data_IF_686407745723
#
_entry.id   IF_686407745723
#
_cell.length_a   1.000
_cell.length_b   1.000
_cell.length_c   1.000
_cell.angle_alpha   90.00
_cell.angle_beta   90.00
_cell.angle_gamma   90.00
#
_symmetry.space_group_name_H-M   'P 1'
#
loop_
_entity.id
_entity.type
_entity.pdbx_description
1 polymer ?
#
# COMPACT_ATOMS: atom_id res chain seq x y z
N UNK A 1 -32.36 3.23 3.26
CA UNK A 1 -32.30 4.73 3.19
C UNK A 1 -31.34 5.18 4.94
N UNK A 2 -31.29 4.24 6.43
CA UNK A 2 -30.80 4.42 6.99
C UNK A 2 -29.36 3.73 7.25
N UNK A 3 -28.85 2.55 6.38
CA UNK A 3 -27.87 2.78 6.35
C UNK A 3 -26.46 3.75 5.60
N UNK A 4 -27.19 4.25 4.63
CA UNK A 4 -26.79 5.54 3.93
C UNK A 4 -26.08 6.67 4.81
N UNK A 5 -26.77 7.28 5.94
CA UNK A 5 -27.15 7.88 6.95
C UNK A 5 -25.72 7.58 7.83
N UNK A 6 -25.62 6.18 8.15
CA UNK A 6 -24.58 6.17 8.84
C UNK A 6 -23.36 6.11 8.70
N UNK A 7 -22.94 5.39 7.26
CA UNK A 7 -21.68 6.12 6.74
C UNK A 7 -21.29 7.41 6.03
N UNK A 8 -22.53 8.01 6.17
CA UNK A 8 -21.95 9.38 5.66
C UNK A 8 -21.82 10.50 6.95
N UNK A 9 -22.32 10.22 8.39
CA UNK A 9 -22.18 10.97 9.05
C UNK A 9 -20.61 11.19 9.79
N UNK A 10 -19.94 10.39 9.55
CA UNK A 10 -19.10 9.75 9.97
C UNK A 10 -17.52 10.54 9.01
N UNK A 11 -18.49 11.28 8.10
CA UNK A 11 -17.48 12.55 7.52
C UNK A 11 -17.89 13.50 7.09
N UNK A 12 -18.54 14.08 8.56
CA UNK A 12 -18.66 15.41 8.46
C UNK A 12 -17.68 16.34 8.75
N UNK A 13 -17.41 17.60 9.04
CA UNK A 13 -16.13 18.43 9.06
C UNK A 13 -15.88 18.48 10.34
N UNK A 14 -14.39 17.95 10.46
CA UNK A 14 -13.13 18.64 11.77
C UNK A 14 -14.08 20.15 11.51
N UNK A 15 -13.81 21.01 12.35
CA UNK A 15 -13.82 22.53 12.52
C UNK A 15 -12.62 22.32 12.08
N UNK A 16 -11.98 23.03 11.34
CA UNK A 16 -10.69 23.97 11.03
C UNK A 16 -10.25 25.36 11.41
N UNK A 17 -9.37 25.10 12.39
CA UNK A 17 -8.36 26.09 13.11
C UNK A 17 -7.67 26.97 12.07
N UNK A 18 -7.17 28.40 12.46
CA UNK A 18 -6.48 28.86 11.76
C UNK A 18 -5.18 28.97 10.96
N UNK A 19 -5.16 29.22 9.80
CA UNK A 19 -3.89 28.92 8.61
C UNK A 19 -2.12 28.98 9.05
N UNK A 20 -2.35 29.65 10.10
CA UNK A 20 -0.78 29.80 10.41
C UNK A 20 -0.06 28.95 11.49
N UNK A 21 -1.20 27.89 12.12
CA UNK A 21 -0.19 27.07 12.89
C UNK A 21 0.36 25.96 11.80
N UNK A 22 0.43 26.01 10.86
CA UNK A 22 0.70 24.77 10.27
C UNK A 22 1.73 24.75 9.57
N UNK A 23 2.86 25.49 9.73
CA UNK A 23 4.26 25.65 9.03
C UNK A 23 5.23 25.42 9.26
N UNK A 24 5.17 24.34 10.15
CA UNK A 24 6.42 23.59 10.72
C UNK A 24 6.32 22.33 10.99
N UNK A 25 4.99 21.31 9.94
CA UNK A 25 5.52 19.89 10.64
C UNK A 25 5.42 19.19 8.85
N UNK A 26 5.94 19.95 7.99
CA UNK A 26 5.98 19.34 6.70
C UNK A 26 6.77 18.61 6.45
N UNK A 27 7.88 17.39 7.22
CA UNK A 27 8.33 16.09 6.94
C UNK A 27 8.17 14.87 7.62
N UNK A 28 6.91 14.49 7.38
CA UNK A 28 6.76 12.98 7.42
C UNK A 28 4.73 12.65 6.92
N UNK A 29 4.68 12.77 5.97
CA UNK A 29 3.16 12.04 5.73
C UNK A 29 2.89 12.61 4.33
N UNK A 30 2.98 12.02 3.12
CA UNK A 30 1.72 12.25 1.91
C UNK A 30 0.27 12.03 2.24
N UNK A 31 0.20 12.40 3.75
CA UNK A 31 -1.15 12.70 3.88
C UNK A 31 -1.23 14.37 4.66
N UNK A 32 -2.51 14.77 3.87
CA UNK A 32 -3.21 15.79 4.70
C UNK A 32 -2.29 17.23 4.12
N UNK A 33 -2.66 17.65 2.79
CA UNK A 33 -3.25 19.09 2.82
C UNK A 33 -3.72 19.59 1.53
N UNK A 34 -5.29 19.37 1.60
CA UNK A 34 -6.11 20.03 0.71
C UNK A 34 -5.97 19.31 -0.84
N UNK A 35 -6.35 17.96 -1.05
CA UNK A 35 -7.45 17.57 -2.32
C UNK A 35 -7.72 15.63 -1.78
N UNK A 36 -8.86 15.41 -1.48
CA UNK A 36 -8.94 14.14 -1.41
C UNK A 36 -8.24 12.96 -2.54
N UNK A 37 -6.91 12.54 -1.82
CA UNK A 37 -5.99 12.13 -2.12
C UNK A 37 -6.11 10.36 -2.21
N UNK A 38 -6.61 9.85 -2.86
CA UNK A 38 -7.01 8.36 -2.55
C UNK A 38 -6.07 7.72 -3.25
N UNK A 39 -4.68 7.88 -2.51
CA UNK A 39 -4.07 6.70 -3.25
C UNK A 39 -4.19 5.45 -2.45
N UNK A 40 -4.41 4.80 -3.45
CA UNK A 40 -4.77 3.14 -3.20
C UNK A 40 -3.46 2.45 -2.73
N UNK A 41 -3.18 2.60 -1.11
CA UNK A 41 -2.18 2.46 -0.65
C UNK A 41 -2.45 0.62 -0.69
N UNK A 42 -2.17 -0.45 -1.05
CA UNK A 42 -2.23 -1.95 -1.09
C UNK A 42 -1.26 -2.28 0.46
N UNK A 43 -1.36 -1.61 1.50
CA UNK A 43 -0.86 -1.82 2.52
C UNK A 43 -1.74 -1.86 3.98
N UNK A 44 -2.12 -3.19 3.91
CA UNK A 44 -2.84 -3.25 5.46
C UNK A 44 -3.52 -4.47 5.57
N UNK A 45 -3.98 -5.65 6.12
CA UNK A 45 -4.69 -6.84 6.61
C UNK A 45 -5.57 -6.02 6.08
N UNK A 46 -6.63 -5.04 5.95
CA UNK A 46 -7.54 -4.02 5.66
C UNK A 46 -7.77 -3.56 4.47
N UNK A 47 -6.19 -4.09 3.83
CA UNK A 47 -5.94 -3.23 2.15
C UNK A 47 -6.85 -3.91 1.58
N UNK A 48 -7.58 -4.86 1.65
CA UNK A 48 -8.53 -5.78 1.26
C UNK A 48 -10.08 -4.90 1.24
N UNK A 49 -10.02 -4.46 2.74
CA UNK A 49 -11.43 -3.85 3.07
C UNK A 49 -11.86 -2.26 1.94
N UNK A 50 -10.09 -1.83 2.09
CA UNK A 50 -10.66 -0.58 1.18
C UNK A 50 -10.96 -0.64 -0.30
N UNK A 51 -9.73 -1.26 -0.70
CA UNK A 51 -9.88 -1.74 -2.21
C UNK A 51 -11.63 -2.39 -2.41
N UNK A 52 -11.86 -3.96 -1.66
CA UNK A 52 -13.21 -3.96 -1.53
C UNK A 52 -14.51 -3.35 -1.59
N UNK A 53 -14.35 -2.34 -0.59
CA UNK A 53 -15.19 -1.07 -0.31
C UNK A 53 -15.02 -0.14 -1.83
N UNK A 54 -13.70 0.52 -2.27
CA UNK A 54 -13.83 1.37 -3.48
C UNK A 54 -14.25 -0.11 -4.74
N UNK A 55 -14.33 -1.43 -4.83
CA UNK A 55 -14.39 -2.15 -5.54
C UNK A 55 -16.17 -2.61 -5.98
N UNK A 56 -16.98 -2.29 -4.47
CA UNK A 56 -17.97 -2.46 -4.03
C UNK A 56 -18.92 -1.36 -4.80
N UNK A 57 -18.32 -0.09 -4.27
CA UNK A 57 -18.83 1.17 -4.52
C UNK A 57 -18.58 2.04 -5.93
N UNK A 58 -18.06 0.92 -6.56
CA UNK A 58 -17.01 1.74 -7.51
C UNK A 58 -17.35 3.22 -8.66
N UNK A 59 -18.83 2.39 -8.90
CA UNK A 59 -19.43 3.47 -9.96
C UNK A 59 -19.81 4.87 -9.05
N UNK A 60 -20.27 4.99 -7.87
CA UNK A 60 -20.33 5.84 -6.75
C UNK A 60 -19.10 6.65 -6.52
N UNK A 61 -17.88 5.98 -6.22
CA UNK A 61 -16.46 6.68 -6.10
C UNK A 61 -16.10 7.59 -7.62
N UNK A 62 -16.18 6.32 -8.65
CA UNK A 62 -16.11 6.52 -10.01
C UNK A 62 -17.09 8.68 -10.00
N UNK A 63 -18.37 8.52 -9.96
CA UNK A 63 -18.78 9.90 -10.24
C UNK A 63 -18.34 10.83 -9.54
N UNK A 64 -18.45 10.87 -7.82
CA UNK A 64 -17.85 11.35 -7.16
C UNK A 64 -16.57 12.04 -7.02
N UNK A 65 -15.28 11.30 -8.03
CA UNK A 65 -13.99 11.74 -8.26
C UNK A 65 -14.26 12.20 -9.58
N UNK A 66 -15.07 12.06 -10.69
CA UNK A 66 -15.18 12.65 -12.28
C UNK A 66 -15.74 14.45 -11.31
N UNK A 67 -16.60 14.06 -10.94
CA UNK A 67 -17.47 15.60 -10.31
C UNK A 67 -16.50 16.47 -9.83
N UNK A 68 -15.49 15.84 -9.06
CA UNK A 68 -14.16 16.73 -8.08
C UNK A 68 -13.56 16.68 -8.67
N UNK A 69 -13.00 16.69 -10.03
CA UNK A 69 -11.51 16.05 -10.43
C UNK A 69 -10.58 15.91 -9.99
N UNK A 70 -10.90 14.71 -9.15
CA UNK A 70 -9.73 13.82 -8.14
C UNK A 70 -8.94 13.15 -9.26
N UNK A 71 -7.86 12.99 -8.64
CA UNK A 71 -6.23 12.80 -9.28
C UNK A 71 -6.19 11.24 -9.01
N UNK A 72 -6.21 10.12 -9.42
CA UNK A 72 -6.02 8.99 -9.08
C UNK A 72 -4.38 8.65 -8.76
N UNK A 73 -3.42 8.12 -7.87
CA UNK A 73 -2.27 7.35 -8.03
C UNK A 73 -2.23 5.86 -8.05
N UNK A 74 -2.16 5.05 -8.61
CA UNK A 74 -1.90 3.97 -8.24
C UNK A 74 -0.69 3.16 -7.80
N UNK A 75 -0.06 2.96 -6.83
CA UNK A 75 1.39 2.47 -6.44
C UNK A 75 1.12 0.57 -6.27
N UNK A 76 1.58 0.20 -7.22
CA UNK A 76 1.37 -1.20 -7.06
C UNK A 76 2.90 -2.04 -6.62
N UNK A 77 2.90 -2.96 -6.31
CA UNK A 77 4.19 -3.74 -6.78
C UNK A 77 4.24 -5.11 -7.28
N UNK A 78 5.33 -5.15 -8.22
CA UNK A 78 5.58 -5.96 -8.62
C UNK A 78 5.44 -7.01 -8.46
N UNK A 79 6.00 -7.57 -7.18
CA UNK A 79 6.42 -8.87 -6.88
C UNK A 79 5.23 -8.94 -5.67
N UNK A 80 4.05 -9.96 -6.09
CA UNK A 80 2.44 -9.62 -5.04
C UNK A 80 2.78 -11.11 -3.57
N UNK A 81 3.75 -12.03 -3.97
CA UNK A 81 4.30 -12.90 -3.26
C UNK A 81 5.05 -11.96 -1.82
N UNK A 82 5.87 -11.18 -1.91
CA UNK A 82 6.51 -9.91 -1.10
C UNK A 82 5.52 -9.18 -0.73
N UNK A 83 4.50 -8.35 -1.38
CA UNK A 83 3.80 -7.81 -0.78
C UNK A 83 2.31 -8.69 0.04
N UNK A 84 2.05 -10.03 -0.10
CA UNK A 84 1.79 -10.70 0.62
C UNK A 84 2.22 -11.27 2.00
N UNK A 85 3.51 -10.99 2.01
CA UNK A 85 4.56 -11.62 3.12
C UNK A 85 4.69 -10.28 4.03
N UNK A 86 4.25 -9.04 3.96
CA UNK A 86 4.32 -8.06 3.96
C UNK A 86 3.20 -7.44 4.66
N UNK A 87 1.82 -8.34 4.34
CA UNK A 87 0.88 -8.21 4.68
C UNK A 87 0.62 -9.02 5.96
N UNK A 88 1.23 -9.65 5.96
CA UNK A 88 1.05 -10.85 7.09
C UNK A 88 1.71 -10.62 8.08
N UNK A 89 3.24 -10.17 8.04
CA UNK A 89 4.06 -9.22 9.31
C UNK A 89 2.90 -8.33 9.86
N UNK A 90 2.35 -7.65 8.87
CA UNK A 90 1.68 -6.62 9.75
C UNK A 90 0.51 -6.52 10.25
N UNK A 91 -0.25 -8.12 9.78
CA UNK A 91 -1.62 -8.26 10.51
C UNK A 91 -1.26 -9.17 11.84
N UNK A 92 0.09 -10.20 11.61
CA UNK A 92 0.54 -10.84 13.13
C UNK A 92 1.24 -9.13 14.13
N UNK A 93 1.73 -8.45 13.33
CA UNK A 93 2.52 -6.91 14.65
C UNK A 93 0.67 -6.44 15.08
N UNK A 94 -0.17 -6.25 14.26
CA UNK A 94 -1.14 -5.52 14.86
C UNK A 94 -2.52 -6.33 15.73
N UNK A 95 -2.22 -7.55 16.07
CA UNK A 95 -3.23 -8.54 16.38
C UNK A 95 -1.94 -8.58 17.82
N UNK A 96 -0.66 -8.60 17.62
CA UNK A 96 0.53 -9.07 18.61
C UNK A 96 1.00 -7.79 19.73
N UNK A 97 1.12 -7.01 18.74
CA UNK A 97 1.50 -5.62 19.04
C UNK A 97 3.35 -5.68 19.17
N UNK A 98 3.96 -5.94 18.79
CA UNK A 98 5.48 -6.48 18.70
C UNK A 98 5.95 -5.64 19.82
N UNK A 99 5.72 -4.02 19.37
CA UNK A 99 6.68 -2.88 19.49
C UNK A 99 5.97 -2.22 20.44
N UNK A 100 6.20 -2.76 22.03
CA UNK A 100 5.53 -2.31 23.71
C UNK A 100 4.22 -2.42 23.70
N UNK A 101 3.54 -3.41 23.02
CA UNK A 101 1.61 -2.96 23.11
C UNK A 101 1.17 -2.14 21.91
N UNK A 102 2.09 -1.49 21.18
CA UNK A 102 1.47 -1.07 20.16
C UNK A 102 1.75 -1.30 18.73
N UNK A 103 0.74 -1.06 17.86
CA UNK A 103 0.82 -1.40 16.36
C UNK A 103 1.43 -0.73 15.38
N UNK A 104 2.50 -1.08 14.72
CA UNK A 104 2.81 0.01 13.99
C UNK A 104 2.99 -0.56 12.50
N UNK A 105 2.84 0.61 11.45
CA UNK A 105 2.78 -0.57 9.89
C UNK A 105 3.94 0.33 9.37
N UNK A 106 4.84 1.07 10.41
CA UNK A 106 5.59 1.75 9.33
C UNK A 106 6.76 2.18 10.79
N UNK A 107 8.03 1.81 10.53
CA UNK A 107 9.27 1.89 11.85
C UNK A 107 9.97 3.05 11.29
N UNK A 108 11.00 3.60 12.47
CA UNK A 108 11.73 4.55 11.87
C UNK A 108 13.28 4.04 12.46
N UNK A 109 12.94 3.01 13.64
CA UNK A 109 14.52 2.28 13.96
C UNK A 109 14.80 1.20 13.18
N UNK A 110 16.08 0.70 12.78
CA UNK A 110 16.72 -0.51 12.13
C UNK A 110 15.87 -1.42 13.19
N UNK A 111 16.27 -1.19 14.78
CA UNK A 111 15.44 -2.54 15.55
C UNK A 111 14.02 -2.70 15.93
N UNK A 112 13.56 -1.57 15.62
CA UNK A 112 12.17 -1.88 15.71
C UNK A 112 11.55 -2.95 14.22
N UNK A 113 12.45 -2.52 13.41
CA UNK A 113 12.33 -3.03 11.99
C UNK A 113 12.79 -4.52 12.21
N UNK A 114 13.84 -4.94 12.55
CA UNK A 114 14.36 -6.47 13.15
C UNK A 114 13.16 -6.82 14.25
N UNK A 115 12.48 -6.53 14.58
CA UNK A 115 11.82 -7.36 15.85
C UNK A 115 10.77 -7.24 14.84
N UNK A 116 9.98 -6.54 14.17
CA UNK A 116 8.96 -6.74 13.34
C UNK A 116 9.10 -7.69 11.97
N UNK A 117 10.43 -8.05 11.53
CA UNK A 117 11.00 -8.66 10.69
C UNK A 117 11.27 -10.19 11.29
N UNK A 118 11.51 -10.42 12.60
CA UNK A 118 11.64 -11.94 13.12
C UNK A 118 10.13 -12.82 13.06
N UNK A 119 9.41 -11.95 12.85
CA UNK A 119 8.11 -12.88 12.42
C UNK A 119 7.85 -13.61 11.17
N UNK A 120 7.96 -14.99 11.33
CA UNK A 120 8.02 -15.21 9.77
C UNK A 120 6.63 -16.26 9.36
N UNK A 121 5.87 -15.59 9.13
CA UNK A 121 4.33 -16.33 8.44
C UNK A 121 4.51 -17.41 7.67
N UNK A 122 3.51 -18.49 8.13
CA UNK A 122 3.57 -19.57 7.37
C UNK A 122 2.40 -19.64 5.78
N UNK A 123 2.98 -19.42 5.42
CA UNK A 123 2.06 -19.28 4.02
C UNK A 123 0.92 -20.73 3.06
N UNK A 124 -0.54 -20.14 3.26
CA UNK A 124 -0.87 -21.72 2.44
C UNK A 124 -0.45 -21.65 1.19
N UNK A 125 0.00 -22.77 0.78
CA UNK A 125 0.21 -23.29 -0.15
C UNK A 125 -0.65 -23.46 -1.75
N UNK A 126 -1.54 -24.37 -0.67
CA UNK A 126 -3.00 -24.51 -1.31
C UNK A 126 -3.76 -23.32 -2.22
N UNK A 127 -3.99 -22.32 -1.45
CA UNK A 127 -4.45 -20.90 -2.28
C UNK A 127 -3.37 -20.03 -2.82
N UNK A 128 -2.46 -20.47 -2.78
CA UNK A 128 -1.18 -19.15 -2.94
C UNK A 128 -1.44 -18.36 -4.43
N UNK A 129 -1.44 -19.91 -5.27
CA UNK A 129 -1.56 -19.03 -6.94
C UNK A 129 -2.97 -18.29 -6.76
N UNK A 130 -4.23 -18.94 -6.56
CA UNK A 130 -5.60 -18.45 -6.13
C UNK A 130 -5.43 -16.81 -6.50
N UNK A 131 -4.74 -16.83 -4.92
CA UNK A 131 -4.45 -15.14 -4.13
C UNK A 131 -3.59 -14.10 -4.92
N UNK A 132 -2.39 -14.89 -5.78
CA UNK A 132 -2.23 -14.27 -6.52
C UNK A 132 -2.90 -13.72 -7.79
N UNK A 133 -3.24 -14.32 -8.38
CA UNK A 133 -4.38 -14.16 -9.57
C UNK A 133 -5.52 -13.12 -9.00
N UNK A 134 -6.10 -13.48 -7.92
CA UNK A 134 -7.02 -12.80 -7.38
C UNK A 134 -6.37 -10.96 -7.58
N UNK A 135 -5.75 -11.30 -6.63
CA UNK A 135 -4.67 -9.48 -6.79
C UNK A 135 -4.56 -8.94 -8.40
N UNK A 136 -3.68 -9.57 -8.87
CA UNK A 136 -3.74 -9.36 -10.26
C UNK A 136 -5.15 -8.53 -11.00
N UNK A 137 -5.97 -9.74 -10.73
CA UNK A 137 -7.49 -9.48 -11.68
C UNK A 137 -7.91 -8.09 -10.42
N UNK A 138 -7.86 -8.08 -9.70
CA UNK A 138 -8.33 -6.58 -8.59
C UNK A 138 -7.22 -5.56 -9.59
N UNK A 139 -6.21 -5.70 -9.24
CA UNK A 139 -5.38 -4.74 -10.19
C UNK A 139 -6.03 -4.20 -11.58
N UNK A 140 -5.98 -4.85 -12.68
CA UNK A 140 -6.10 -4.87 -13.71
C UNK A 140 -7.99 -4.28 -13.57
N UNK A 141 -9.02 -4.35 -13.11
CA UNK A 141 -10.30 -4.32 -13.05
C UNK A 141 -9.72 -2.66 -12.14
N UNK A 142 -9.29 -2.43 -11.51
CA UNK A 142 -9.11 -1.18 -10.60
C UNK A 142 -8.37 -0.13 -12.09
N UNK A 143 -7.90 -0.48 -12.42
CA UNK A 143 -7.15 0.23 -13.20
C UNK A 143 -8.40 0.30 -14.59
N UNK A 144 -9.12 -0.74 -15.10
CA UNK A 144 -9.96 -0.75 -15.98
C UNK A 144 -11.47 0.59 -15.55
N UNK A 145 -12.06 0.50 -14.28
CA UNK A 145 -13.19 1.46 -13.27
C UNK A 145 -12.13 2.59 -13.98
N UNK A 146 -11.19 3.10 -13.53
CA UNK A 146 -10.89 4.31 -13.46
C UNK A 146 -10.09 4.88 -14.44
N UNK A 147 -9.78 4.44 -15.83
CA UNK A 147 -9.56 4.14 -16.76
C UNK A 147 -9.77 5.98 -17.46
N UNK A 148 -10.65 6.29 -17.36
CA UNK A 148 -11.41 8.06 -17.85
C UNK A 148 -11.18 8.80 -16.64
N UNK A 149 -10.89 8.14 -15.32
CA UNK A 149 -10.18 9.33 -14.32
C UNK A 149 -8.67 9.87 -14.56
N UNK A 150 -8.74 10.90 -14.25
CA UNK A 150 -7.27 10.99 -14.78
C UNK A 150 -6.22 10.45 -13.18
N UNK A 151 -5.35 9.67 -13.71
CA UNK A 151 -4.35 8.80 -13.26
C UNK A 151 -3.08 8.55 -13.60
N UNK A 152 -2.51 7.67 -12.21
CA UNK A 152 -0.65 7.79 -12.63
C UNK A 152 -0.62 6.05 -11.95
N UNK A 153 0.07 5.57 -12.82
CA UNK A 153 0.64 4.10 -12.60
C UNK A 153 2.01 3.87 -11.71
N UNK A 154 2.44 4.16 -10.60
CA UNK A 154 3.77 3.20 -10.22
C UNK A 154 3.59 2.51 -9.96
N UNK A 155 4.82 1.93 -10.01
CA UNK A 155 5.66 0.40 -9.42
C UNK A 155 6.41 0.88 -8.00
N UNK A 156 6.11 0.46 -6.56
CA UNK A 156 7.49 0.44 -5.66
C UNK A 156 8.26 0.00 -5.72
N UNK A 157 8.48 -0.75 -7.11
CA UNK A 157 10.60 -1.28 -7.21
C UNK A 157 10.75 -0.04 -7.85
N UNK A 158 10.52 0.94 -8.42
CA UNK A 158 10.33 1.95 -9.26
C UNK A 158 10.95 3.31 -8.93
N UNK A 159 10.18 3.29 -7.85
CA UNK A 159 9.98 4.54 -6.70
C UNK A 159 11.39 4.13 -5.71
N UNK A 160 11.70 3.33 -5.45
CA UNK A 160 13.19 3.08 -4.67
C UNK A 160 14.13 2.74 -5.98
N UNK A 161 14.14 2.33 -6.93
CA UNK A 161 15.17 2.49 -7.42
C UNK A 161 15.41 3.32 -8.55
N UNK A 162 14.80 4.72 -8.39
CA UNK A 162 14.68 5.37 -8.91
C UNK A 162 13.99 6.67 -8.22
N UNK A 163 14.57 7.82 -8.01
CA UNK A 163 14.11 8.76 -7.54
C UNK A 163 13.40 9.70 -8.06
N UNK A 164 13.78 9.90 -9.44
CA UNK A 164 13.28 10.75 -10.26
C UNK A 164 11.47 10.24 -10.15
N UNK A 165 11.53 9.11 -10.24
CA UNK A 165 9.72 9.25 -10.33
C UNK A 165 9.11 9.95 -9.48
N UNK A 166 9.69 9.61 -8.07
CA UNK A 166 8.70 10.97 -7.21
C UNK A 166 8.51 12.82 -8.11
N UNK A 167 9.58 12.91 -9.03
CA UNK A 167 9.25 14.06 -9.86
C UNK A 167 8.22 14.18 -11.25
N UNK A 168 7.99 12.98 -11.24
CA UNK A 168 6.67 12.50 -12.15
C UNK A 168 5.86 12.91 -11.41
N UNK A 169 5.41 12.14 -10.29
CA UNK A 169 4.13 12.36 -9.43
C UNK A 169 4.42 13.54 -9.02
N UNK A 170 5.05 14.51 -8.35
CA UNK A 170 5.09 16.20 -8.36
C UNK A 170 4.10 17.07 -9.48
N UNK A 171 4.95 16.91 -10.45
CA UNK A 171 4.50 16.95 -11.74
C UNK A 171 3.19 16.96 -12.26
N UNK A 172 3.03 15.95 -12.24
CA UNK A 172 1.34 15.09 -11.79
C UNK A 172 0.10 15.70 -11.29
N UNK A 173 0.98 15.50 -9.80
CA UNK A 173 0.13 16.22 -8.60
C UNK A 173 0.10 17.79 -8.93
N UNK A 174 0.47 18.31 -9.90
CA UNK A 174 0.90 20.10 -9.86
C UNK A 174 1.47 20.70 -9.21
N UNK A 175 2.30 20.09 -7.87
CA UNK A 175 2.62 20.61 -7.12
C UNK A 175 4.79 21.27 -7.14
N UNK A 176 4.88 21.99 -6.75
CA UNK A 176 6.26 22.54 -6.43
C UNK A 176 7.09 21.20 -6.20
N UNK A 177 8.20 21.30 -7.02
CA UNK A 177 9.21 19.85 -7.06
C UNK A 177 9.83 20.32 -5.45
N UNK A 178 10.20 19.06 -5.26
CA UNK A 178 11.01 19.22 -3.98
C UNK A 178 11.58 18.17 -4.01
N UNK A 179 12.66 17.68 -3.05
CA UNK A 179 13.64 17.07 -2.37
C UNK A 179 12.77 15.90 -1.32
N UNK A 180 12.09 14.99 -1.74
CA UNK A 180 11.32 13.98 -0.84
C UNK A 180 12.69 13.06 -0.12
N UNK A 181 12.59 13.17 1.31
CA UNK A 181 12.59 12.31 2.29
C UNK A 181 12.52 11.20 2.83
N UNK A 182 12.26 10.28 3.08
CA UNK A 182 11.49 9.32 4.17
C UNK A 182 12.74 8.94 5.00
N UNK A 183 11.98 8.71 6.41
CA UNK A 183 12.53 8.11 7.95
C UNK A 183 12.19 6.81 8.06
N UNK A 184 11.04 6.73 7.53
CA UNK A 184 10.99 4.81 6.61
C UNK A 184 12.05 3.60 6.86
N UNK A 185 12.17 2.98 7.66
CA UNK A 185 12.90 1.79 7.63
C UNK A 185 12.43 0.74 6.90
N UNK A 186 12.74 0.06 6.01
CA UNK A 186 12.66 -0.87 5.76
C UNK A 186 12.80 -2.18 6.10
N UNK A 187 11.74 -2.85 6.53
CA UNK A 187 11.09 -4.08 7.96
C UNK A 187 11.93 -4.97 7.06
N UNK A 188 11.71 -5.82 5.98
CA UNK A 188 12.00 -7.37 5.60
C UNK A 188 13.33 -6.54 4.32
N UNK A 189 14.16 -7.64 4.88
CA UNK A 189 16.05 -7.12 4.08
C UNK A 189 16.14 -8.26 3.89
N UNK A 190 16.92 -8.56 2.96
CA UNK A 190 17.49 -9.94 2.81
C UNK A 190 16.56 -10.77 2.03
N UNK A 191 16.59 -12.08 1.77
CA UNK A 191 15.74 -12.82 0.91
C UNK A 191 14.20 -13.67 1.45
N UNK A 192 13.86 -14.08 0.60
CA UNK A 192 12.78 -14.67 1.14
C UNK A 192 12.24 -15.74 2.50
N UNK A 193 13.57 -16.79 2.15
CA UNK A 193 14.04 -17.89 3.02
C UNK A 193 14.22 -17.39 4.31
N UNK A 194 14.34 -15.72 4.39
CA UNK A 194 14.95 -15.33 5.72
C UNK A 194 13.73 -14.95 6.70
N UNK A 195 12.19 -14.66 5.89
CA UNK A 195 10.94 -14.12 6.56
C UNK A 195 10.00 -14.80 6.36
N UNK A 196 9.99 -16.69 5.68
CA UNK A 196 8.80 -17.26 5.76
C UNK A 196 9.33 -19.10 5.64
N UNK A 197 8.20 -18.89 7.14
CA UNK A 197 8.60 -19.99 7.59
C UNK A 197 8.64 -21.24 6.72
N UNK A 198 7.78 -21.67 5.84
CA UNK A 198 7.46 -22.80 5.04
C UNK A 198 8.45 -22.41 3.79
N UNK A 199 9.27 -21.98 3.57
CA UNK A 199 9.43 -21.42 2.32
C UNK A 199 9.98 -22.48 0.94
N UNK A 200 10.42 -23.49 1.42
CA UNK A 200 10.78 -24.21 0.35
C UNK A 200 9.23 -25.06 -0.04
N UNK A 201 8.58 -25.38 0.45
CA UNK A 201 6.67 -25.64 -0.12
C UNK A 201 6.11 -23.75 -0.80
N UNK A 202 6.44 -22.90 -0.26
CA UNK A 202 6.40 -21.86 -1.50
C UNK A 202 7.26 -21.90 -2.71
N UNK A 203 8.58 -21.99 -2.67
CA UNK A 203 9.36 -22.16 -3.92
C UNK A 203 8.45 -23.30 -4.34
N UNK A 204 8.55 -24.28 -4.28
CA UNK A 204 7.93 -25.82 -4.35
C UNK A 204 6.82 -25.47 -5.91
N UNK A 205 5.99 -24.80 -4.83
CA UNK A 205 4.70 -24.11 -5.35
C UNK A 205 4.50 -23.20 -6.77
N UNK A 206 5.51 -22.41 -6.75
CA UNK A 206 5.60 -21.50 -7.05
C UNK A 206 6.07 -21.49 -8.58
N UNK A 207 7.65 -22.52 -8.19
CA UNK A 207 8.78 -22.79 -9.17
C UNK A 207 7.62 -23.57 -10.44
N UNK A 208 8.27 -23.20 -11.85
CA UNK A 208 7.33 -23.42 -12.87
C UNK A 208 6.28 -22.47 -13.59
N UNK A 209 6.05 -22.13 -12.48
CA UNK A 209 4.75 -21.13 -12.58
C UNK A 209 4.56 -20.21 -13.47
N UNK A 210 3.56 -19.23 -13.82
CA UNK A 210 3.70 -17.71 -13.68
C UNK A 210 4.55 -16.96 -13.34
N UNK A 211 4.36 -17.28 -11.52
CA UNK A 211 4.61 -16.28 -10.74
C UNK A 211 6.27 -17.02 -10.44
N UNK A 212 6.81 -18.08 -10.88
CA UNK A 212 8.20 -18.49 -10.64
C UNK A 212 8.87 -17.57 -10.43
N UNK A 213 9.07 -15.61 -11.09
CA UNK A 213 9.67 -15.07 -11.20
C UNK A 213 9.55 -14.21 -9.76
N UNK A 214 8.67 -14.44 -9.05
CA UNK A 214 8.31 -14.08 -7.71
C UNK A 214 9.21 -14.35 -6.97
N UNK A 215 10.08 -15.90 -6.99
CA UNK A 215 11.48 -16.81 -6.53
C UNK A 215 12.52 -15.61 -6.59
N UNK A 216 12.78 -14.73 -7.43
CA UNK A 216 14.42 -14.60 -8.20
C UNK A 216 13.95 -13.13 -7.54
N UNK A 217 13.30 -12.25 -7.46
CA UNK A 217 13.24 -10.82 -7.47
C UNK A 217 13.54 -10.03 -6.39
N UNK A 218 15.01 -10.67 -5.66
CA UNK A 218 15.31 -9.71 -4.52
C UNK A 218 15.48 -8.36 -4.94
N UNK A 219 15.00 -7.07 -4.29
CA UNK A 219 15.96 -5.82 -4.41
C UNK A 219 16.94 -5.99 -4.04
N UNK A 220 18.17 -6.03 -5.53
CA UNK A 220 19.18 -5.44 -5.23
C UNK A 220 19.41 -3.77 -4.99
N UNK A 221 19.20 -3.45 -3.55
CA UNK A 221 19.12 -1.88 -3.24
C UNK A 221 21.39 -1.88 -3.12
#
# INVERSE_FOLDING_TARGET
MDSLNSAVRQFSPLKLKRPDEYANSFVSGLAFLYTFFCILQFYSSHGNMVIQGLMQNHEQIFEYFKAKGVSVIFLFRRNLLRRMISILGNTYDRDFKLLNGTHKSHVHSPREAEILASYKPVINTTTLIRELKQVQKTMTKALGIFNSTRHIVLYYEDVLNNRTKLLDVQDFLRVPRRNLTSRQVKIHKGSFSDHVANWDDVKRTLNGTEFDSFLHADYSL
#
